data_IF_470579919948
#
_entry.id   IF_470579919948
#
_cell.length_a   1.000
_cell.length_b   1.000
_cell.length_c   1.000
_cell.angle_alpha   90.00
_cell.angle_beta   90.00
_cell.angle_gamma   90.00
#
_symmetry.space_group_name_H-M   'P 1'
#
loop_
_entity.id
_entity.type
_entity.pdbx_description
1 polymer ?
#
# COMPACT_ATOMS: atom_id res chain seq x y z
N UNK A 1 -0.96 7.47 -0.48
CA UNK A 1 -2.01 5.62 -0.29
C UNK A 1 -3.12 6.84 -0.24
N UNK A 2 -3.30 7.79 0.87
CA UNK A 2 -4.31 8.76 0.83
C UNK A 2 -4.58 9.67 -0.03
N UNK A 3 -3.63 10.44 -0.68
CA UNK A 3 -3.67 10.92 -2.37
C UNK A 3 -4.19 10.31 -3.43
N UNK A 4 -4.77 8.69 -3.67
CA UNK A 4 -4.80 8.17 -4.26
C UNK A 4 -6.30 7.38 -3.78
N UNK A 5 -7.36 8.06 -2.74
CA UNK A 5 -8.31 7.22 -2.08
C UNK A 5 -7.87 6.00 -1.69
N UNK A 6 -6.78 5.22 -1.48
CA UNK A 6 -6.63 3.78 -0.62
C UNK A 6 -6.74 3.97 0.65
N UNK A 7 -7.22 3.43 1.59
CA UNK A 7 -7.69 3.24 2.94
C UNK A 7 -6.29 1.75 3.29
N UNK A 8 -5.31 2.43 3.30
CA UNK A 8 -4.12 1.74 4.03
C UNK A 8 -2.75 3.07 4.65
N UNK A 9 -1.82 2.31 5.14
CA UNK A 9 -0.78 3.17 5.17
C UNK A 9 0.64 2.60 4.91
N UNK A 10 1.24 3.31 4.68
CA UNK A 10 2.96 2.56 4.41
C UNK A 10 3.46 2.86 5.75
N UNK A 11 4.01 1.51 5.95
CA UNK A 11 4.65 1.77 7.48
C UNK A 11 6.37 0.74 7.02
N UNK A 12 7.36 1.68 7.11
CA UNK A 12 8.71 2.04 6.71
C UNK A 12 9.43 1.36 8.00
N UNK A 13 9.82 0.64 7.94
CA UNK A 13 10.86 -0.29 9.40
C UNK A 13 12.08 0.07 8.90
N UNK A 14 12.56 1.05 9.61
CA UNK A 14 14.32 1.25 9.52
C UNK A 14 14.87 0.97 9.83
N UNK A 15 14.86 -0.34 10.81
CA UNK A 15 15.35 -1.42 11.48
C UNK A 15 15.82 -2.35 10.85
N UNK A 16 14.66 -2.96 9.99
CA UNK A 16 14.70 -3.71 9.03
C UNK A 16 15.32 -3.51 7.64
N UNK A 17 15.36 -2.20 7.36
CA UNK A 17 15.21 -1.84 6.10
C UNK A 17 13.69 -1.59 4.93
N UNK A 18 12.77 -2.72 5.69
CA UNK A 18 11.93 -2.77 4.41
C UNK A 18 10.68 -1.89 5.00
N UNK A 19 9.95 -1.91 3.67
CA UNK A 19 8.91 -1.15 3.52
C UNK A 19 7.49 -1.94 3.70
N UNK A 20 6.68 -1.93 4.09
CA UNK A 20 5.41 -2.71 3.95
C UNK A 20 4.21 -1.90 3.65
N UNK A 21 3.12 -2.38 3.13
CA UNK A 21 1.50 -1.94 3.03
C UNK A 21 0.78 -2.69 3.60
N UNK A 22 0.07 -1.86 4.42
CA UNK A 22 -0.85 -2.24 5.28
C UNK A 22 -2.14 -1.56 5.42
N UNK A 23 -2.88 -2.02 4.52
CA UNK A 23 -4.32 -1.93 4.18
C UNK A 23 -5.27 -2.94 5.01
N UNK A 24 -6.63 -2.16 4.86
CA UNK A 24 -8.05 -2.84 5.28
C UNK A 24 -7.73 -4.15 4.27
N UNK A 25 -9.13 -4.56 4.45
CA UNK A 25 -9.91 -5.91 3.25
C UNK A 25 -9.94 -5.29 2.19
N UNK A 26 -9.51 -4.54 1.04
CA UNK A 26 -10.05 -4.41 -0.13
C UNK A 26 -10.50 -4.74 -0.31
N UNK A 27 -11.22 -4.43 -1.66
CA UNK A 27 -11.73 -5.40 -2.73
C UNK A 27 -10.81 -5.12 -4.01
N UNK A 28 -10.26 -6.01 -4.93
CA UNK A 28 -9.65 -6.41 -5.77
C UNK A 28 -9.22 -5.19 -6.82
N UNK A 29 -10.08 -4.36 -7.01
CA UNK A 29 -10.44 -2.98 -7.94
C UNK A 29 -9.23 -2.18 -7.11
N UNK A 30 -9.69 -2.35 -5.76
CA UNK A 30 -8.67 -1.30 -4.72
C UNK A 30 -7.05 -1.83 -4.87
N UNK A 31 -7.30 -2.84 -4.65
CA UNK A 31 -5.83 -3.77 -4.60
C UNK A 31 -4.93 -3.33 -5.68
N UNK A 32 -5.43 -3.81 -6.91
CA UNK A 32 -4.87 -3.62 -8.40
C UNK A 32 -4.37 -2.00 -8.64
N UNK A 33 -5.08 -1.36 -7.66
CA UNK A 33 -4.53 0.34 -8.01
C UNK A 33 -3.06 -0.04 -7.04
N UNK A 34 -3.03 -0.70 -5.84
CA UNK A 34 -2.15 -0.83 -5.38
C UNK A 34 -0.57 -1.31 -5.89
N UNK A 35 -0.94 -2.76 -6.91
CA UNK A 35 -0.18 -3.46 -7.42
C UNK A 35 0.56 -2.91 -8.58
N UNK A 36 -0.46 -1.50 -9.14
CA UNK A 36 0.45 -1.03 -10.06
C UNK A 36 1.28 0.20 -9.87
N UNK A 37 0.92 0.77 -8.82
CA UNK A 37 1.92 2.02 -7.64
C UNK A 37 2.81 1.04 -7.18
N UNK A 38 3.34 -0.11 -7.11
CA UNK A 38 4.05 -0.79 -6.95
C UNK A 38 5.25 -1.41 -7.79
N UNK A 39 4.73 -1.62 -9.24
CA UNK A 39 5.38 -2.23 -10.20
C UNK A 39 5.94 -0.88 -10.91
N UNK A 40 5.29 0.54 -11.03
CA UNK A 40 5.98 1.57 -11.44
C UNK A 40 6.98 2.46 -10.62
#
# INVERSE_FOLDING_TARGET
MAERGIKGSVNVDSLSGLCYIQTDVLPNTELDKITWWVDT
#
